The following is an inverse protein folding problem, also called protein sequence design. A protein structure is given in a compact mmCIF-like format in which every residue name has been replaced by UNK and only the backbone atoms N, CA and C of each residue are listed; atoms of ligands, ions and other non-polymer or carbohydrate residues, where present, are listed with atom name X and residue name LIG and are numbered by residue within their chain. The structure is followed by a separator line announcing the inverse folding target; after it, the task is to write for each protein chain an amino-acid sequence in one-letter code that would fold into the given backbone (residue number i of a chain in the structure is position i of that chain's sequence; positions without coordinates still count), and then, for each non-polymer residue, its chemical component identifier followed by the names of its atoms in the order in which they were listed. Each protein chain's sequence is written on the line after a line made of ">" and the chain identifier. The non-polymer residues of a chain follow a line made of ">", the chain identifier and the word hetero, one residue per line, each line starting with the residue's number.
data_IF_734309879678
#
_entry.id   IF_734309879678
#
_cell.length_a   1.000
_cell.length_b   1.000
_cell.length_c   1.000
_cell.angle_alpha   90.00
_cell.angle_beta   90.00
_cell.angle_gamma   90.00
#
_symmetry.space_group_name_H-M   'P 1'
#
loop_
_entity.id
_entity.type
_entity.pdbx_description
1 polymer ?
#
# COMPACT_ATOMS: atom_id res chain seq x y z
N UNK A 1 -19.86 -9.43 4.24
CA UNK A 1 -18.84 -8.20 4.74
C UNK A 1 -18.47 -7.14 3.93
N UNK A 2 -18.51 -6.03 3.63
CA UNK A 2 -18.58 -5.75 2.73
C UNK A 2 -16.73 -5.48 2.55
N UNK A 3 -16.62 -5.28 1.24
CA UNK A 3 -15.80 -5.03 0.54
C UNK A 3 -15.36 -3.74 -0.11
N UNK A 4 -13.73 -3.45 -0.12
CA UNK A 4 -13.39 -2.25 -0.52
C UNK A 4 -12.19 -2.27 -1.06
N UNK A 5 -12.49 -1.51 -2.66
CA UNK A 5 -10.93 -1.18 -3.31
C UNK A 5 -9.99 0.13 -2.60
N UNK A 6 -8.87 -0.92 -2.27
CA UNK A 6 -8.05 -0.09 -1.60
C UNK A 6 -6.48 0.25 -2.61
N UNK A 7 -6.29 1.45 -2.67
CA UNK A 7 -4.89 1.55 -3.27
C UNK A 7 -3.56 1.73 -2.41
N UNK A 8 -2.57 0.84 -2.69
CA UNK A 8 -1.17 0.77 -1.06
C UNK A 8 -0.39 0.63 -2.42
N UNK A 9 1.05 0.67 -1.50
CA UNK A 9 2.34 0.91 -1.93
C UNK A 9 2.62 1.58 -2.93
N UNK A 10 3.84 2.20 -2.84
CA UNK A 10 4.28 2.68 -3.54
C UNK A 10 4.12 2.99 -4.74
N UNK A 11 4.22 1.88 -5.39
CA UNK A 11 3.61 1.46 -6.66
C UNK A 11 2.17 1.83 -7.28
N UNK A 12 1.53 2.35 -6.18
CA UNK A 12 0.25 2.07 -6.03
C UNK A 12 -0.94 0.99 -6.83
N UNK A 13 -0.58 -0.15 -6.31
CA UNK A 13 -1.31 -1.58 -6.30
C UNK A 13 -2.74 -1.06 -6.07
N UNK A 14 -3.60 -1.29 -6.09
CA UNK A 14 -4.80 -1.77 -6.25
C UNK A 14 -5.70 -3.22 -5.71
N UNK A 15 -5.90 -3.21 -4.79
CA UNK A 15 -6.65 -4.28 -4.35
C UNK A 15 -7.88 -4.36 -3.74
N UNK A 16 -8.53 -5.32 -3.56
CA UNK A 16 -10.20 -5.93 -2.70
C UNK A 16 -9.78 -6.11 -1.77
N UNK A 17 -10.44 -5.59 -0.67
CA UNK A 17 -10.10 -5.96 0.80
C UNK A 17 -11.47 -5.90 1.29
N UNK A 18 -11.26 -7.08 2.51
CA UNK A 18 -12.31 -7.24 3.15
C UNK A 18 -12.17 -6.63 4.47
N UNK A 19 -13.23 -6.08 5.18
CA UNK A 19 -13.82 -5.80 6.89
C UNK A 19 -13.66 -7.00 7.76
N UNK A 20 -13.17 -6.62 8.89
CA UNK A 20 -13.00 -7.56 10.42
C UNK A 20 -14.15 -6.62 10.84
N UNK A 21 -15.56 -7.60 11.09
CA UNK A 21 -16.74 -7.41 11.72
C UNK A 21 -17.64 -6.26 11.75
N UNK A 22 -18.01 -6.04 9.67
CA UNK A 22 -19.18 -5.37 9.17
C UNK A 22 -18.92 -3.66 9.23
N UNK A 23 -17.31 -3.86 9.68
CA UNK A 23 -17.25 -2.10 9.58
C UNK A 23 -17.38 -1.68 8.36
N UNK A 24 -18.17 -0.35 8.23
CA UNK A 24 -17.85 0.43 7.22
C UNK A 24 -17.29 1.25 7.24
N UNK A 25 -16.54 1.68 6.22
CA UNK A 25 -15.08 2.66 5.73
C UNK A 25 -16.00 3.48 4.55
N UNK A 26 -15.63 4.93 4.72
CA UNK A 26 -15.84 5.87 3.48
C UNK A 26 -14.75 6.26 2.44
N UNK A 27 -14.94 6.61 1.27
CA UNK A 27 -14.16 7.00 0.71
C UNK A 27 -13.11 7.71 0.90
N UNK A 28 -12.04 7.43 0.61
CA UNK A 28 -11.00 8.78 1.02
C UNK A 28 -10.67 8.94 2.51
N UNK A 29 -10.65 7.70 2.87
CA UNK A 29 -10.43 7.20 4.52
C UNK A 29 -9.19 6.53 3.82
N UNK A 30 -8.03 7.19 5.00
CA UNK A 30 -6.78 6.00 4.75
C UNK A 30 -6.92 5.25 6.03
N UNK A 31 -6.34 3.56 5.75
CA UNK A 31 -6.37 2.45 6.02
C UNK A 31 -5.01 1.83 6.59
N UNK A 32 -5.19 0.98 7.53
CA UNK A 32 -4.16 -0.52 7.87
C UNK A 32 -4.27 -0.87 7.00
N UNK A 33 -3.96 -1.95 6.25
CA UNK A 33 -4.49 -3.18 5.58
C UNK A 33 -3.51 -4.42 5.83
N UNK A 34 -3.80 -5.37 5.91
CA UNK A 34 -2.87 -7.02 5.46
C UNK A 34 -2.99 -7.56 4.48
N UNK A 35 -1.68 -7.43 3.60
CA UNK A 35 -1.54 -8.02 2.19
C UNK A 35 -0.57 -9.40 2.25
N UNK A 36 -0.86 -9.88 1.50
CA UNK A 36 0.52 -10.82 1.59
C UNK A 36 2.06 -10.56 1.63
N UNK A 37 2.19 -9.17 1.50
CA UNK A 37 4.06 -9.26 1.65
C UNK A 37 3.68 -8.75 3.32
N UNK A 38 2.82 -8.44 4.53
CA UNK A 38 3.08 -7.70 5.09
C UNK A 38 1.74 -6.80 5.85
N UNK A 39 2.11 -5.70 6.38
CA UNK A 39 0.84 -4.48 6.64
C UNK A 39 1.41 -3.20 5.92
N UNK A 40 0.29 -2.43 5.25
CA UNK A 40 0.64 -1.41 4.40
C UNK A 40 -0.23 -0.21 4.41
N UNK A 41 -0.14 0.77 4.53
CA UNK A 41 -1.07 1.79 4.48
C UNK A 41 -1.86 2.42 2.99
N UNK A 42 -3.44 2.32 3.25
CA UNK A 42 -3.85 2.38 2.11
C UNK A 42 -5.08 3.88 1.95
N UNK A 43 -5.65 3.98 0.55
CA UNK A 43 -6.23 4.60 0.06
C UNK A 43 -7.40 4.24 0.30
N UNK A 44 -8.71 3.95 0.80
CA UNK A 44 -10.00 3.62 0.33
C UNK A 44 -10.68 4.56 -1.12
N UNK A 45 -10.82 3.90 -2.05
CA UNK A 45 -11.38 4.82 -2.97
C UNK A 45 -12.98 4.33 -3.46
N UNK A 46 -13.28 3.15 -2.95
CA UNK A 46 -14.54 2.61 -2.92
C UNK A 46 -14.50 1.62 -2.62
N UNK A 47 -16.53 0.85 -2.69
CA UNK A 47 -16.78 -0.15 -2.40
C UNK A 47 -16.83 -1.32 -3.56
N UNK A 48 -15.97 -2.24 -3.00
CA UNK A 48 -15.92 -3.24 -4.23
C UNK A 48 -17.55 -4.20 -4.86
N UNK A 49 -18.23 -3.32 -5.64
CA UNK A 49 -19.15 -3.23 -6.38
C UNK A 49 -18.80 -4.47 -7.32
N UNK A 50 -19.44 -4.96 -8.23
CA UNK A 50 -19.13 -6.02 -9.22
C UNK A 50 -18.31 -5.52 -10.02
N UNK A 51 -18.71 -3.98 -10.61
CA UNK A 51 -18.49 -2.70 -12.04
C UNK A 51 -17.43 -2.66 -11.15
N UNK A 52 -16.75 -2.50 -9.58
CA UNK A 52 -15.62 -1.96 -9.70
C UNK A 52 -14.41 -2.57 -9.97
N UNK A 53 -14.72 -4.19 -9.82
CA UNK A 53 -13.71 -5.14 -9.36
C UNK A 53 -13.67 -5.82 -11.13
N UNK A 54 -14.90 -5.95 -11.81
CA UNK A 54 -14.10 -5.73 -13.61
C UNK A 54 -13.10 -5.52 -14.00
N UNK A 55 -13.03 -4.28 -13.58
CA UNK A 55 -11.36 -3.53 -14.54
C UNK A 55 -10.39 -3.63 -13.25
N UNK A 56 -10.28 -4.27 -12.51
CA UNK A 56 -9.29 -4.76 -11.21
C UNK A 56 -8.51 -6.42 -11.99
N UNK A 57 -8.03 -6.11 -13.14
CA UNK A 57 -6.76 -6.65 -13.73
C UNK A 57 -5.90 -7.69 -12.32
N UNK A 58 -5.28 -8.63 -12.19
CA UNK A 58 -4.59 -8.93 -10.82
C UNK A 58 -4.59 -8.23 -9.73
N UNK A 59 -5.69 -7.99 -9.20
CA UNK A 59 -5.88 -7.55 -7.72
C UNK A 59 -5.65 -8.47 -6.46
N UNK A 60 -4.30 -7.89 -6.17
CA UNK A 60 -4.43 -8.92 -4.66
C UNK A 60 -4.86 -8.31 -3.55
N UNK A 61 -5.46 -9.21 -3.01
CA UNK A 61 -6.31 -8.89 -2.05
C UNK A 61 -6.18 -9.08 -0.80
N UNK A 62 -6.41 -8.19 0.79
CA UNK A 62 -6.19 -8.51 1.76
C UNK A 62 -7.79 -8.07 2.91
N UNK A 63 -6.88 -7.86 4.02
CA UNK A 63 -8.68 -7.44 5.05
C UNK A 63 -7.69 -5.59 5.50
N UNK A 64 -8.43 -5.00 5.67
CA UNK A 64 -8.82 -3.51 6.45
C UNK A 64 -8.62 -4.89 8.07
N UNK A 65 -7.25 -3.74 8.59
CA UNK A 65 -7.56 -3.96 10.09
C UNK A 65 -8.18 -2.52 10.57
N UNK A 66 -7.97 -1.54 10.25
CA UNK A 66 -8.41 -0.02 10.88
C UNK A 66 -8.36 1.45 9.78
N UNK A 67 -8.96 2.06 10.62
CA UNK A 67 -8.47 3.23 9.95
C UNK A 67 -6.96 3.77 10.50
N UNK A 68 -6.32 4.10 9.55
CA UNK A 68 -5.18 5.07 10.24
C UNK A 68 -5.21 5.96 11.11
N UNK A 69 -4.42 5.77 12.58
CA UNK A 69 -3.94 6.79 13.63
C UNK A 69 -3.05 7.00 13.65
N UNK A 70 -2.63 8.33 14.66
CA UNK A 70 -2.04 9.22 14.63
C UNK A 70 -0.14 8.64 14.75
N UNK A 71 -0.47 7.34 15.36
CA UNK A 71 0.84 6.69 15.55
C UNK A 71 1.26 6.44 14.65
N UNK A 72 0.14 5.84 13.49
CA UNK A 72 0.49 5.04 12.54
C UNK A 72 1.47 6.10 10.79
N UNK A 73 0.56 7.48 11.31
CA UNK A 73 1.39 8.50 10.74
C UNK A 73 3.20 9.13 10.97
N UNK A 74 2.92 8.83 11.83
CA UNK A 74 4.44 9.36 12.94
C UNK A 74 5.27 8.00 12.32
N UNK A 75 5.04 6.86 12.24
CA UNK A 75 5.64 5.60 12.09
C UNK A 75 5.96 5.50 9.99
N UNK A 76 4.65 6.04 9.57
CA UNK A 76 4.79 6.33 7.96
C UNK A 76 6.02 7.17 7.46
N UNK A 77 6.12 8.30 8.70
CA UNK A 77 7.31 9.73 8.23
C UNK A 77 8.59 8.66 8.74
N UNK A 78 8.36 7.96 9.78
CA UNK A 78 10.09 7.07 9.79
C UNK A 78 9.99 6.93 8.88
N UNK A 79 9.35 5.60 8.18
CA UNK A 79 9.68 4.79 6.99
C UNK A 79 9.97 5.94 5.71
N UNK A 80 9.22 6.77 5.58
CA UNK A 80 9.72 7.87 3.93
C UNK A 80 10.60 8.09 4.30
N UNK A 81 11.60 8.50 5.84
CA UNK A 81 12.67 9.01 5.62
C UNK A 81 13.80 7.69 6.02
N UNK A 82 13.72 6.57 6.31
CA UNK A 82 14.71 5.83 5.74
C UNK A 82 14.74 5.34 4.43
N UNK A 83 13.57 5.05 3.60
CA UNK A 83 13.49 4.98 2.03
C UNK A 83 14.91 6.24 1.38
N UNK A 84 14.48 7.32 2.03
CA UNK A 84 15.09 8.24 1.38
C UNK A 84 16.80 7.72 1.21
N UNK A 85 17.39 7.33 2.39
CA UNK A 85 18.57 6.63 2.63
C UNK A 85 18.82 5.49 1.83
N UNK A 86 17.65 4.34 1.80
CA UNK A 86 18.08 3.56 1.24
C UNK A 86 18.15 3.54 -0.73
N UNK A 87 17.39 4.73 -0.96
CA UNK A 87 17.14 5.08 -2.62
C UNK A 87 18.71 5.25 -3.01
N UNK A 88 19.26 5.90 -2.18
CA UNK A 88 20.61 7.02 -2.40
C UNK A 88 21.72 5.24 -2.20
N UNK A 89 21.48 4.66 -1.51
CA UNK A 89 22.43 3.48 -1.27
C UNK A 89 22.21 2.58 -2.69
N UNK A 90 20.72 2.22 -3.38
CA UNK A 90 20.68 1.22 -4.38
C UNK A 90 21.38 1.84 -5.64
N UNK A 91 21.00 3.65 -5.98
CA UNK A 91 21.50 4.38 -6.75
C UNK A 91 23.17 4.25 -6.67
N UNK A 92 23.59 4.42 -5.51
CA UNK A 92 25.40 4.04 -5.86
C UNK A 92 25.26 2.47 -5.91
N UNK A 93 24.86 1.78 -5.59
CA UNK A 93 25.14 -0.06 -6.02
C UNK A 93 25.11 -0.73 -7.66
N UNK A 94 23.90 0.56 -8.15
CA UNK A 94 23.99 -0.12 -9.09
C UNK A 94 24.90 1.04 -10.32
N UNK A 95 25.33 1.95 -9.86
CA UNK A 95 26.49 2.48 -10.63
C UNK A 95 27.43 1.94 -10.05
N UNK A 96 28.16 0.86 -9.25
CA UNK A 96 29.62 0.59 -8.66
C UNK A 96 29.30 -1.15 -9.21
N UNK A 97 28.06 -1.42 -9.53
CA UNK A 97 28.00 -2.90 -9.96
C UNK A 97 28.17 -2.96 -11.51
N UNK A 98 27.67 -1.53 -12.32
CA UNK A 98 27.57 -1.83 -13.94
C UNK A 98 26.45 -2.28 -13.81
N UNK A 99 25.37 -2.49 -13.65
CA UNK A 99 24.07 -3.11 -13.63
C UNK A 99 23.36 -2.36 -14.70
N UNK A 100 22.92 -2.86 -15.96
CA UNK A 100 21.74 -1.53 -17.29
C UNK A 100 20.98 -1.76 -16.26
N UNK A 101 20.22 -1.20 -15.20
CA UNK A 101 18.87 -1.13 -14.63
C UNK A 101 18.97 0.12 -14.33
N UNK A 102 17.43 0.67 -14.49
CA UNK A 102 17.04 2.02 -13.80
C UNK A 102 16.33 1.49 -12.58
N UNK A 103 16.53 2.23 -11.43
CA UNK A 103 15.56 1.95 -10.20
C UNK A 103 14.56 2.75 -10.42
N UNK A 104 13.10 2.43 -10.10
CA UNK A 104 12.01 2.96 -10.12
C UNK A 104 11.45 3.94 -8.69
N UNK A 105 11.59 2.69 -7.68
CA UNK A 105 11.08 3.38 -6.36
C UNK A 105 11.46 2.51 -5.28
N UNK A 106 11.34 2.69 -4.29
CA UNK A 106 11.61 1.48 -2.84
C UNK A 106 10.95 2.07 -1.80
N UNK A 107 10.51 0.62 -1.27
CA UNK A 107 9.11 0.51 -0.34
C UNK A 107 9.44 0.41 0.54
N UNK A 108 9.57 0.23 2.20
CA UNK A 108 9.39 -0.24 2.67
C UNK A 108 7.78 -0.73 3.20
N UNK A 109 7.59 -2.15 3.54
CA UNK A 109 6.71 -2.84 4.14
C UNK A 109 5.97 -2.25 5.51
N UNK A 110 4.96 -1.63 5.77
CA UNK A 110 4.47 -1.18 7.13
C UNK A 110 4.65 -2.10 8.12
#
# INVERSE_FOLDING_TARGET
>A
MPQYVVRYGALRHLGVFSTSRNESYQRGMAVVVRTKRGLDLGDLLCEATERAVQDLTDSTGGQILREVRADDRREMSRIRNQERKVWEYCLQKVKELEVPMKPVDVEYVF
#
